data_IF_116650822078
#
_entry.id   IF_116650822078
#
_cell.length_a   1.000
_cell.length_b   1.000
_cell.length_c   1.000
_cell.angle_alpha   90.00
_cell.angle_beta   90.00
_cell.angle_gamma   90.00
#
_symmetry.space_group_name_H-M   'P 1'
#
loop_
_entity.id
_entity.type
_entity.pdbx_description
1 polymer ?
#
# COMPACT_ATOMS: atom_id res chain seq x y z
N UNK A 1 68.10 -24.11 5.95
CA UNK A 1 68.00 -24.55 4.81
C UNK A 1 66.02 -24.86 5.22
N UNK A 2 65.21 -23.89 4.92
CA UNK A 2 63.56 -24.53 4.09
C UNK A 2 62.74 -25.26 5.40
N UNK A 3 61.58 -24.74 5.75
CA UNK A 3 60.36 -25.03 5.23
C UNK A 3 59.77 -26.28 6.72
N UNK A 4 58.55 -26.29 7.34
CA UNK A 4 57.19 -25.35 6.74
C UNK A 4 56.20 -25.16 7.84
N UNK A 5 55.82 -24.19 8.32
CA UNK A 5 54.58 -23.63 9.21
C UNK A 5 53.33 -24.90 8.83
N UNK A 6 52.52 -25.37 9.50
CA UNK A 6 50.79 -25.47 9.07
C UNK A 6 50.53 -24.80 10.49
N UNK A 7 49.63 -23.37 9.55
CA UNK A 7 48.96 -22.64 10.83
C UNK A 7 47.77 -22.93 10.56
N UNK A 8 47.07 -23.54 12.05
CA UNK A 8 45.75 -23.50 11.59
C UNK A 8 45.03 -22.30 11.19
N UNK A 9 44.48 -22.33 10.29
CA UNK A 9 43.44 -21.01 9.81
C UNK A 9 41.93 -21.04 10.97
N UNK A 10 42.33 -20.29 11.94
CA UNK A 10 40.95 -19.91 12.13
C UNK A 10 39.74 -18.98 11.99
N UNK A 11 39.24 -19.86 11.08
CA UNK A 11 37.78 -19.82 10.73
C UNK A 11 36.99 -18.36 11.23
N UNK A 12 37.59 -17.32 10.87
CA UNK A 12 36.31 -15.83 11.51
C UNK A 12 35.50 -16.02 10.79
N UNK A 13 33.96 -16.74 11.70
CA UNK A 13 32.82 -16.70 11.37
C UNK A 13 32.55 -15.02 11.83
N UNK A 14 32.96 -14.56 10.38
CA UNK A 14 31.92 -12.43 10.90
C UNK A 14 30.37 -13.12 10.63
N UNK A 15 30.18 -12.91 11.68
CA UNK A 15 28.37 -12.54 12.19
C UNK A 15 28.14 -11.44 11.60
N UNK A 16 27.76 -11.58 10.45
CA UNK A 16 27.06 -10.19 10.07
C UNK A 16 26.04 -9.65 10.95
N UNK A 17 25.98 -9.33 11.66
CA UNK A 17 24.62 -8.46 12.32
C UNK A 17 24.30 -7.92 11.26
N UNK A 18 23.12 -8.30 10.64
CA UNK A 18 22.08 -7.87 9.79
C UNK A 18 21.81 -6.58 11.00
N UNK A 19 22.52 -5.22 10.48
CA UNK A 19 21.64 -4.26 10.97
C UNK A 19 20.37 -3.96 10.50
N UNK A 20 19.46 -4.65 11.20
CA UNK A 20 18.11 -4.48 11.00
C UNK A 20 18.23 -2.45 11.23
N UNK A 21 17.88 -2.08 10.13
CA UNK A 21 17.97 -0.63 10.46
C UNK A 21 16.17 -0.38 10.29
N UNK A 22 16.14 -0.82 11.60
CA UNK A 22 14.65 0.16 12.20
C UNK A 22 14.39 1.58 11.56
N UNK A 23 13.19 1.42 10.58
CA UNK A 23 12.62 2.77 9.99
C UNK A 23 12.78 3.90 10.86
N UNK A 24 13.21 5.04 10.81
CA UNK A 24 13.65 6.29 11.83
C UNK A 24 12.31 7.34 11.13
N UNK A 25 10.88 6.82 11.21
CA UNK A 25 10.46 7.78 11.68
C UNK A 25 10.44 9.36 12.87
N UNK A 26 10.80 10.40 12.64
CA UNK A 26 11.38 10.90 13.34
C UNK A 26 10.42 11.38 15.28
N UNK A 27 9.46 10.45 15.41
CA UNK A 27 8.81 9.45 16.91
C UNK A 27 10.15 8.10 17.11
N UNK A 28 9.95 7.93 18.75
CA UNK A 28 10.65 6.86 18.95
C UNK A 28 10.14 5.57 18.02
N UNK A 29 11.12 5.03 18.15
CA UNK A 29 10.64 3.67 16.68
C UNK A 29 9.82 2.96 17.47
N UNK A 30 8.66 2.31 16.98
CA UNK A 30 7.35 0.98 17.39
C UNK A 30 8.49 -0.33 18.42
N UNK A 31 7.38 -0.48 19.02
CA UNK A 31 8.05 -1.32 19.79
C UNK A 31 8.16 -3.17 19.34
N UNK A 32 7.37 -2.94 18.29
CA UNK A 32 7.03 -4.31 17.24
C UNK A 32 6.51 -3.59 16.37
N UNK A 33 7.58 -4.27 14.91
CA UNK A 33 6.85 -3.80 13.73
C UNK A 33 7.37 -5.28 12.91
N UNK A 34 5.85 -5.93 12.74
CA UNK A 34 5.75 -7.22 12.11
C UNK A 34 5.16 -7.19 10.64
N UNK A 35 5.88 -7.14 10.08
CA UNK A 35 5.37 -7.25 8.15
C UNK A 35 6.66 -8.32 7.39
N UNK A 36 6.07 -8.57 6.45
CA UNK A 36 6.77 -10.08 5.74
C UNK A 36 8.18 -9.26 4.97
N UNK A 37 9.59 -9.83 5.26
CA UNK A 37 10.36 -10.09 4.24
C UNK A 37 10.25 -10.46 2.81
N UNK A 38 9.76 -9.55 2.20
CA UNK A 38 10.09 -10.04 0.68
C UNK A 38 10.75 -11.13 0.05
N UNK A 39 12.07 -11.64 0.84
CA UNK A 39 13.06 -12.35 -0.07
C UNK A 39 12.78 -13.85 1.16
N UNK A 40 11.79 -13.63 1.79
CA UNK A 40 11.67 -15.55 2.05
C UNK A 40 10.77 -16.26 1.19
N UNK A 41 11.44 -17.75 1.43
CA UNK A 41 10.80 -18.74 0.70
C UNK A 41 9.31 -18.57 0.89
N UNK A 42 8.72 -18.13 1.81
CA UNK A 42 7.24 -17.87 2.34
C UNK A 42 6.45 -17.23 1.66
N UNK A 43 7.33 -16.00 1.14
CA UNK A 43 6.46 -15.05 0.52
C UNK A 43 6.74 -15.18 -0.84
N UNK A 44 7.65 -16.28 -1.56
CA UNK A 44 7.78 -16.54 -2.76
C UNK A 44 6.81 -17.58 -3.13
N UNK A 45 6.34 -18.61 -2.26
CA UNK A 45 5.27 -19.49 -2.60
C UNK A 45 3.66 -19.19 -2.03
N UNK A 46 3.51 -17.87 -2.10
CA UNK A 46 2.26 -17.45 -1.87
C UNK A 46 1.39 -17.93 -2.85
N UNK A 47 0.14 -18.86 -2.98
CA UNK A 47 -0.68 -18.79 -3.94
C UNK A 47 -1.67 -18.00 -4.55
N UNK A 48 -1.71 -16.79 -3.30
CA UNK A 48 -2.84 -15.57 -3.42
C UNK A 48 -2.82 -15.07 -4.78
N UNK A 49 -3.59 -14.89 -5.91
CA UNK A 49 -3.39 -14.68 -7.26
C UNK A 49 -3.21 -12.79 -7.55
N UNK A 50 -3.58 -12.26 -5.95
CA UNK A 50 -3.09 -11.06 -6.64
C UNK A 50 -1.79 -9.94 -6.22
N UNK A 51 -0.71 -10.88 -5.79
CA UNK A 51 0.55 -10.74 -5.05
C UNK A 51 1.20 -9.60 -5.47
N UNK A 52 0.19 -7.82 -6.47
CA UNK A 52 0.88 -6.83 -7.11
C UNK A 52 1.56 -5.98 -5.61
N UNK A 53 0.77 -5.62 -4.64
CA UNK A 53 1.28 -4.84 -3.21
C UNK A 53 1.78 -5.39 -2.42
N UNK A 54 2.62 -6.32 -2.53
CA UNK A 54 3.47 -7.34 -1.97
C UNK A 54 2.53 -7.88 -0.87
N UNK A 55 2.35 -9.48 -0.82
CA UNK A 55 1.47 -10.12 -0.54
C UNK A 55 1.78 -11.33 -0.05
N UNK A 56 2.26 -11.30 1.51
CA UNK A 56 1.62 -12.64 2.00
C UNK A 56 1.32 -12.33 3.44
N UNK A 57 0.02 -12.75 3.93
CA UNK A 57 0.07 -12.38 5.46
C UNK A 57 1.20 -12.68 6.21
N UNK A 58 1.35 -11.65 7.38
CA UNK A 58 1.96 -12.43 8.51
C UNK A 58 2.03 -13.66 9.16
N UNK A 59 1.46 -14.61 8.51
CA UNK A 59 0.52 -15.91 9.15
C UNK A 59 2.24 -16.70 9.94
N UNK A 60 1.91 -16.69 11.32
CA UNK A 60 2.72 -17.81 12.00
C UNK A 60 4.11 -16.39 12.33
N UNK A 61 4.32 -15.36 12.25
CA UNK A 61 5.54 -14.66 12.55
C UNK A 61 5.18 -14.36 13.71
N UNK A 62 4.58 -14.52 14.51
CA UNK A 62 4.01 -13.26 15.68
C UNK A 62 3.86 -14.69 16.65
N UNK A 63 5.28 -15.50 17.21
CA UNK A 63 5.19 -16.56 17.89
C UNK A 63 4.40 -16.72 19.12
N UNK A 64 3.67 -15.71 19.89
CA UNK A 64 3.17 -15.71 20.85
C UNK A 64 1.84 -15.50 20.49
N UNK A 65 0.99 -14.74 19.13
CA UNK A 65 -0.13 -14.26 18.93
C UNK A 65 -0.59 -13.96 20.09
N UNK A 66 0.10 -12.66 20.81
CA UNK A 66 -0.45 -11.76 21.48
C UNK A 66 0.52 -10.58 21.85
N UNK A 67 0.61 -9.60 22.42
CA UNK A 67 1.23 -8.44 22.86
C UNK A 67 1.05 -8.23 23.89
N UNK A 68 2.12 -8.13 24.87
CA UNK A 68 2.16 -8.04 26.32
C UNK A 68 2.41 -6.42 26.20
N UNK A 69 1.18 -5.42 27.67
CA UNK A 69 1.78 -4.36 27.93
C UNK A 69 1.22 -3.58 29.08
N UNK A 70 1.40 -3.08 29.84
CA UNK A 70 1.19 -1.91 30.63
C UNK A 70 0.13 -1.30 31.10
N UNK A 71 -1.15 -1.53 31.62
CA UNK A 71 -2.10 -0.81 32.07
C UNK A 71 -1.39 1.54 31.84
N UNK A 72 -0.68 0.81 32.91
CA UNK A 72 0.17 2.27 33.31
C UNK A 72 0.95 3.42 32.14
N UNK A 73 1.18 2.08 31.27
CA UNK A 73 1.26 3.12 29.55
C UNK A 73 0.56 3.18 28.83
N UNK A 74 -0.07 4.32 27.90
CA UNK A 74 -0.28 4.13 26.35
C UNK A 74 0.34 3.40 26.21
N UNK A 75 -0.28 2.83 24.67
CA UNK A 75 -0.16 2.51 23.52
C UNK A 75 -1.15 3.09 21.99
N UNK A 76 -0.21 2.34 21.16
CA UNK A 76 -1.11 3.00 19.84
C UNK A 76 -0.76 1.41 18.81
N UNK A 77 -1.50 0.42 18.49
CA UNK A 77 -1.71 -0.50 17.83
C UNK A 77 -2.15 -0.19 15.78
N UNK A 78 -1.25 -0.28 15.10
CA UNK A 78 -1.66 -0.49 13.67
C UNK A 78 -1.73 -1.35 13.29
N UNK A 79 -3.03 -1.94 12.23
CA UNK A 79 -2.55 -3.11 11.54
C UNK A 79 -3.48 -3.12 9.81
N UNK A 80 -2.87 -3.95 9.04
CA UNK A 80 -3.81 -4.65 7.83
C UNK A 80 -4.07 -5.59 7.48
N UNK A 81 -5.84 -5.10 7.63
CA UNK A 81 -6.65 -6.64 7.28
C UNK A 81 -7.25 -6.58 5.99
N UNK A 82 -7.23 -8.17 5.41
CA UNK A 82 -7.67 -8.15 4.20
C UNK A 82 -9.02 -8.23 3.83
N UNK A 83 -9.87 -8.90 5.17
CA UNK A 83 -11.18 -9.29 5.33
C UNK A 83 -11.49 -10.29 4.61
N UNK A 84 -10.58 -11.06 4.53
CA UNK A 84 -11.45 -12.62 3.38
C UNK A 84 -12.41 -13.24 4.28
N UNK A 85 -12.53 -13.80 5.22
CA UNK A 85 -12.70 -14.89 6.40
C UNK A 85 -13.68 -13.88 7.49
N UNK A 86 -14.51 -14.47 7.82
CA UNK A 86 -15.29 -14.10 8.98
C UNK A 86 -14.36 -14.49 10.60
N UNK A 87 -13.55 -13.49 11.05
CA UNK A 87 -12.49 -14.16 11.76
C UNK A 87 -12.08 -12.79 12.87
N UNK A 88 -11.99 -12.94 13.90
CA UNK A 88 -11.68 -12.27 14.97
C UNK A 88 -10.52 -11.51 14.84
N UNK A 89 -9.60 -10.35 14.66
CA UNK A 89 -8.74 -9.61 14.12
C UNK A 89 -7.78 -9.57 16.11
N UNK A 90 -8.58 -8.89 16.84
CA UNK A 90 -7.81 -8.88 18.01
C UNK A 90 -8.80 -8.60 18.87
N UNK A 91 -8.41 -8.75 20.48
CA UNK A 91 -9.16 -9.11 21.29
C UNK A 91 -8.28 -8.47 23.05
N UNK A 92 -9.21 -7.44 23.61
CA UNK A 92 -7.83 -6.99 24.85
C UNK A 92 -9.23 -8.63 25.80
N UNK A 93 -8.93 -9.50 26.59
CA UNK A 93 -9.98 -9.84 26.93
C UNK A 93 -10.70 -8.82 28.60
N UNK A 94 -9.49 -8.60 29.43
CA UNK A 94 -9.74 -7.55 30.35
C UNK A 94 -10.59 -6.51 30.36
N UNK A 95 -11.02 -5.68 28.86
CA UNK A 95 -11.95 -4.47 28.75
C UNK A 95 -12.77 -4.96 28.12
N UNK A 96 -13.17 -6.07 27.89
CA UNK A 96 -14.18 -6.48 26.98
C UNK A 96 -14.19 -5.71 25.45
N UNK A 97 -13.19 -5.38 24.75
CA UNK A 97 -12.67 -4.38 23.57
C UNK A 97 -12.42 -5.71 22.37
N UNK A 98 -12.70 -6.00 21.21
CA UNK A 98 -12.39 -6.67 20.10
C UNK A 98 -13.09 -6.69 18.87
N UNK A 99 -12.08 -6.20 18.00
CA UNK A 99 -12.12 -6.00 16.74
C UNK A 99 -12.05 -7.37 15.96
N UNK A 100 -13.29 -7.30 15.02
CA UNK A 100 -13.58 -8.54 13.98
C UNK A 100 -13.91 -7.60 12.71
N UNK A 101 -13.51 -8.17 11.69
CA UNK A 101 -13.36 -7.79 10.37
C UNK A 101 -15.17 -7.44 9.48
N UNK A 102 -15.78 -7.37 10.66
CA UNK A 102 -17.31 -7.30 10.63
C UNK A 102 -17.88 -5.84 11.17
N UNK A 103 -17.32 -6.11 12.55
CA UNK A 103 -17.70 -5.87 13.71
C UNK A 103 -16.59 -4.97 14.62
N UNK A 104 -16.63 -3.69 15.17
CA UNK A 104 -16.03 -3.25 16.38
C UNK A 104 -16.66 -3.41 17.58
N UNK A 105 -16.23 -3.76 18.85
CA UNK A 105 -17.07 -4.10 20.46
C UNK A 105 -16.20 -3.27 21.13
N UNK A 106 -16.97 -2.44 22.18
CA UNK A 106 -16.41 -1.86 23.11
C UNK A 106 -17.34 -1.81 24.49
N UNK A 107 -16.95 -2.78 25.28
CA UNK A 107 -18.48 -3.01 26.36
C UNK A 107 -19.60 -3.65 25.49
N UNK A 108 -20.37 -2.68 26.04
CA UNK A 108 -22.17 -2.82 25.33
C UNK A 108 -22.50 -2.39 23.92
N UNK A 109 -21.32 -1.38 23.26
CA UNK A 109 -21.45 -0.84 22.18
C UNK A 109 -20.73 -1.56 20.84
N UNK A 110 -21.58 -1.83 19.91
CA UNK A 110 -21.09 -2.32 18.65
C UNK A 110 -21.40 -1.34 17.57
N UNK A 111 -20.01 -1.37 16.60
CA UNK A 111 -20.02 -0.37 14.90
C UNK A 111 -19.60 -2.05 14.19
N UNK A 112 -20.81 -1.94 13.13
CA UNK A 112 -21.04 -2.96 12.55
C UNK A 112 -19.58 -2.00 11.26
N UNK A 113 -18.86 -3.14 11.01
CA UNK A 113 -18.19 -2.75 9.70
C UNK A 113 -17.89 -3.50 8.26
N UNK A 114 -17.50 -2.73 7.28
CA UNK A 114 -17.95 -3.00 6.19
C UNK A 114 -16.73 -4.03 5.68
N UNK A 115 -17.29 -5.38 5.24
CA UNK A 115 -16.56 -6.53 5.05
C UNK A 115 -15.22 -6.07 3.81
N UNK A 116 -14.16 -4.98 3.96
CA UNK A 116 -13.14 -4.91 2.93
C UNK A 116 -12.20 -5.00 3.68
N UNK A 117 -10.82 -4.90 2.41
CA UNK A 117 -9.62 -4.73 3.23
C UNK A 117 -9.32 -3.42 3.92
N UNK A 118 -8.44 -3.47 5.10
CA UNK A 118 -8.95 -2.11 5.73
C UNK A 118 -7.28 -2.32 6.86
N UNK A 119 -7.31 -0.78 7.38
CA UNK A 119 -6.67 -0.31 8.42
C UNK A 119 -7.43 -0.36 9.55
N UNK A 120 -6.98 -0.46 10.48
CA UNK A 120 -7.05 0.06 11.94
C UNK A 120 -6.25 0.08 12.93
N UNK A 121 -6.47 1.37 13.67
CA UNK A 121 -5.79 1.94 14.35
C UNK A 121 -6.52 1.79 16.22
N UNK A 122 -6.12 1.33 16.90
CA UNK A 122 -6.32 1.69 18.52
C UNK A 122 -5.36 1.95 18.93
N UNK A 123 -5.39 3.21 19.79
CA UNK A 123 -4.82 3.84 20.94
C UNK A 123 -5.65 4.15 21.74
N UNK A 124 -5.16 3.29 23.20
CA UNK A 124 -5.25 3.12 24.33
C UNK A 124 -4.21 3.84 25.72
N UNK A 125 -4.84 5.36 26.63
CA UNK A 125 -4.44 5.81 27.12
C UNK A 125 -3.97 4.93 28.17
N UNK A 126 -3.04 5.81 29.05
CA UNK A 126 -2.23 5.06 30.41
C UNK A 126 -3.45 5.64 31.85
N UNK A 127 -3.93 3.96 32.03
CA UNK A 127 -4.88 3.86 33.58
C UNK A 127 -3.86 4.13 33.94
N UNK A 128 -3.65 5.29 35.29
CA UNK A 128 -3.12 5.63 36.47
C UNK A 128 -4.26 4.92 37.60
N UNK A 129 -5.40 4.70 37.75
CA UNK A 129 -5.85 4.49 39.08
C UNK A 129 -6.40 3.02 39.36
N UNK A 130 -6.10 2.15 38.45
CA UNK A 130 -6.04 0.47 38.83
C UNK A 130 -4.53 -0.03 39.11
N UNK A 131 -4.50 0.05 40.47
CA UNK A 131 -3.03 -0.60 40.43
C UNK A 131 -2.76 -2.35 40.37
N UNK A 132 -4.48 -3.21 40.00
CA UNK A 132 -4.04 -4.22 40.33
C UNK A 132 -3.76 -5.18 39.12
N UNK A 133 -3.27 -4.32 37.83
CA UNK A 133 -2.84 -5.41 36.39
C UNK A 133 -1.74 -4.50 36.20
N UNK A 134 -0.43 -5.34 36.26
CA UNK A 134 0.78 -4.51 35.49
C UNK A 134 0.99 -5.55 34.04
N UNK A 135 0.41 -6.25 33.53
CA UNK A 135 0.58 -7.35 32.04
C UNK A 135 -0.79 -7.69 31.82
N UNK A 136 -1.66 -6.93 31.15
CA UNK A 136 -2.28 -6.68 29.75
C UNK A 136 -1.92 -7.29 28.39
N UNK A 137 -2.96 -8.10 28.02
CA UNK A 137 -2.41 -8.60 26.92
C UNK A 137 -3.80 -8.52 25.58
N UNK A 138 -3.13 -8.09 24.49
CA UNK A 138 -3.83 -7.86 23.33
C UNK A 138 -3.30 -9.19 22.18
N UNK A 139 -4.64 -10.01 22.20
CA UNK A 139 -4.32 -11.25 21.45
C UNK A 139 -4.72 -10.99 19.87
N UNK A 140 -4.54 -11.80 19.04
CA UNK A 140 -4.97 -11.32 17.30
C UNK A 140 -4.53 -12.67 17.01
N UNK A 141 -5.39 -12.95 15.89
CA UNK A 141 -5.25 -13.94 14.84
C UNK A 141 -4.32 -13.37 13.64
N UNK A 142 -3.80 -14.37 13.08
CA UNK A 142 -2.93 -13.79 11.75
C UNK A 142 -2.77 -13.99 10.72
N UNK A 143 -3.69 -15.16 10.89
CA UNK A 143 -4.17 -15.76 9.12
C UNK A 143 -4.69 -14.25 8.00
N UNK A 144 -5.26 -12.93 8.30
CA UNK A 144 -5.36 -12.37 7.41
C UNK A 144 -4.39 -11.06 7.22
N UNK A 145 -3.63 -10.80 8.22
CA UNK A 145 -2.96 -9.75 8.72
C UNK A 145 -1.82 -9.91 7.97
N UNK A 146 -1.65 -8.46 7.70
CA UNK A 146 -0.58 -8.63 6.56
C UNK A 146 0.67 -7.51 6.98
N UNK A 147 0.31 -6.53 8.16
CA UNK A 147 1.28 -5.65 8.79
C UNK A 147 0.74 -5.63 10.10
N UNK A 148 1.16 -5.31 11.04
CA UNK A 148 1.47 -4.74 12.54
C UNK A 148 2.07 -4.43 13.09
N UNK A 149 1.80 -2.77 13.27
CA UNK A 149 2.87 -2.21 14.17
C UNK A 149 1.99 -1.46 15.97
N UNK A 150 3.39 -1.72 16.27
CA UNK A 150 2.57 -1.79 17.61
C UNK A 150 3.99 -0.29 18.32
N UNK A 151 3.10 0.63 19.31
CA UNK A 151 4.04 1.69 19.83
C UNK A 151 3.54 1.64 22.12
N UNK A 152 4.27 1.34 22.22
CA UNK A 152 4.13 1.71 23.89
C UNK A 152 4.14 2.75 23.98
N UNK A 153 3.39 3.56 23.29
CA UNK A 153 2.85 5.23 23.91
C UNK A 153 1.64 5.60 22.66
N UNK A 154 1.28 6.36 23.46
CA UNK A 154 -0.03 7.48 22.14
C UNK A 154 0.71 8.04 21.01
N UNK A 155 0.46 7.88 20.06
CA UNK A 155 0.96 8.27 19.03
C UNK A 155 -0.30 9.57 18.53
N UNK A 156 1.26 10.47 18.10
CA UNK A 156 0.23 11.70 18.14
C UNK A 156 -0.50 11.81 16.94
N UNK A 157 -1.49 12.31 16.59
CA UNK A 157 -2.50 12.49 15.54
C UNK A 157 -1.65 12.77 13.91
N UNK A 158 -0.93 13.39 14.32
CA UNK A 158 0.18 13.49 12.91
C UNK A 158 0.76 12.73 12.45
N UNK A 159 1.53 11.81 13.48
CA UNK A 159 2.12 10.13 13.32
C UNK A 159 1.44 9.67 12.98
N UNK A 160 0.02 9.53 13.32
CA UNK A 160 -1.06 8.46 12.92
C UNK A 160 -1.10 8.62 11.23
N UNK A 161 -1.44 9.76 10.98
CA UNK A 161 -1.37 10.04 9.73
C UNK A 161 -0.53 9.46 8.91
N UNK A 162 0.87 9.90 9.41
CA UNK A 162 1.93 9.37 7.90
C UNK A 162 1.86 7.81 8.11
N UNK A 163 1.64 7.22 9.63
CA UNK A 163 0.98 5.93 9.50
C UNK A 163 0.30 4.82 8.37
N UNK A 164 -0.93 5.87 8.23
CA UNK A 164 -1.69 5.23 7.79
C UNK A 164 -1.87 5.53 6.35
N UNK A 165 -1.12 6.52 5.90
CA UNK A 165 -0.17 6.81 4.42
C UNK A 165 0.49 5.88 4.27
N UNK A 166 1.76 5.41 4.91
CA UNK A 166 2.56 4.23 4.52
C UNK A 166 1.32 3.53 4.55
N UNK A 167 0.92 2.78 5.21
CA UNK A 167 0.13 1.63 5.12
C UNK A 167 -1.18 1.50 3.71
N UNK A 168 -1.67 2.75 3.16
CA UNK A 168 -2.44 2.90 2.20
C UNK A 168 -1.58 2.95 1.39
N UNK A 169 -0.67 3.23 1.01
CA UNK A 169 0.23 3.27 -0.04
C UNK A 169 0.93 2.33 -0.80
N UNK A 170 1.30 1.09 0.04
CA UNK A 170 1.73 -0.17 0.34
C UNK A 170 0.65 -0.71 -0.19
N UNK A 171 -0.26 -0.78 0.62
CA UNK A 171 -1.19 -1.81 0.28
C UNK A 171 -2.56 -1.68 -0.80
N UNK A 172 -2.49 -0.20 -1.36
CA UNK A 172 -3.63 0.33 -1.84
C UNK A 172 -5.56 0.20 -1.59
N UNK A 173 -4.84 0.50 -0.09
CA UNK A 173 -6.06 0.38 0.60
C UNK A 173 -6.18 1.96 0.78
N UNK A 174 -7.30 3.03 0.07
CA UNK A 174 -7.56 4.15 0.16
C UNK A 174 -8.01 4.98 1.64
N UNK A 175 -7.79 5.80 1.46
CA UNK A 175 -7.97 7.23 3.03
C UNK A 175 -9.43 7.64 2.29
N UNK A 176 -10.19 7.24 1.69
CA UNK A 176 -11.37 8.14 1.10
C UNK A 176 -11.97 9.40 1.69
N UNK A 177 -11.15 9.58 2.95
CA UNK A 177 -11.12 11.51 3.78
C UNK A 177 -9.73 11.77 4.00
N UNK A 178 -8.98 10.95 4.32
CA UNK A 178 -7.66 11.22 4.48
C UNK A 178 -6.78 12.23 3.91
N UNK A 179 -5.60 13.12 4.09
CA UNK A 179 -4.93 13.80 3.62
C UNK A 179 -3.44 12.65 4.13
N UNK A 180 -2.65 12.44 2.55
CA UNK A 180 -1.66 11.66 2.71
C UNK A 180 -0.51 12.51 2.97
N UNK A 181 0.57 11.69 3.69
CA UNK A 181 1.97 12.15 4.17
C UNK A 181 3.25 11.76 3.96
N UNK A 182 4.30 12.08 3.63
CA UNK A 182 5.55 11.12 4.05
C UNK A 182 5.55 10.95 5.31
N UNK A 183 6.91 10.59 5.70
CA UNK A 183 7.45 10.34 7.09
C UNK A 183 8.05 11.78 7.57
N UNK A 184 8.27 12.41 6.53
CA UNK A 184 9.05 14.03 6.10
C UNK A 184 7.86 15.01 6.99
N UNK A 185 6.75 14.49 6.70
CA UNK A 185 5.55 15.34 6.68
C UNK A 185 5.11 16.24 5.17
N UNK A 186 5.49 16.35 4.07
CA UNK A 186 5.30 16.51 3.47
C UNK A 186 4.14 15.75 2.66
N UNK A 187 3.02 16.88 2.62
CA UNK A 187 1.63 16.00 1.69
C UNK A 187 2.02 15.81 0.57
N UNK A 188 1.24 14.71 0.29
CA UNK A 188 1.43 13.87 -1.11
C UNK A 188 0.60 13.76 -1.77
N UNK A 189 -0.70 13.99 -0.87
CA UNK A 189 -2.07 13.68 -1.59
C UNK A 189 -3.57 14.55 -0.80
N UNK A 190 -3.99 15.25 -1.36
CA UNK A 190 -5.46 16.09 0.06
C UNK A 190 -6.99 16.09 -1.32
N UNK A 191 -7.79 15.34 -0.55
CA UNK A 191 -8.86 15.08 -1.53
C UNK A 191 -9.99 16.37 -1.75
N UNK A 192 -9.57 17.53 -0.89
CA UNK A 192 -9.87 18.60 -1.59
C UNK A 192 -9.66 19.38 -2.55
N UNK A 193 -8.18 19.31 -3.25
CA UNK A 193 -7.45 19.88 -4.16
C UNK A 193 -7.40 18.94 -5.49
N UNK A 194 -8.02 17.70 -5.38
CA UNK A 194 -8.50 16.77 -5.96
C UNK A 194 -10.15 16.93 -7.23
N UNK A 195 -11.07 17.61 -6.67
CA UNK A 195 -12.37 18.24 -6.59
C UNK A 195 -13.27 16.88 -7.11
N UNK A 196 -13.41 16.54 -8.27
CA UNK A 196 -14.03 15.21 -8.59
C UNK A 196 -12.90 13.84 -8.65
N UNK A 197 -12.13 14.12 -8.54
CA UNK A 197 -11.14 13.06 -8.88
C UNK A 197 -10.28 12.99 -7.32
N UNK A 198 -11.22 12.10 -6.66
CA UNK A 198 -11.41 12.02 -5.15
C UNK A 198 -11.26 10.82 -4.50
N UNK A 199 -11.94 10.22 -5.74
CA UNK A 199 -12.03 8.46 -5.07
C UNK A 199 -11.21 7.74 -5.60
N UNK A 200 -11.10 5.89 -4.48
CA UNK A 200 -9.68 5.15 -5.27
C UNK A 200 -8.14 5.55 -5.17
N UNK A 201 -7.94 6.41 -4.07
CA UNK A 201 -6.68 7.30 -4.23
C UNK A 201 -5.52 6.16 -3.85
N UNK A 202 -4.90 5.79 -4.64
CA UNK A 202 -3.78 4.68 -4.91
C UNK A 202 -2.29 5.38 -5.42
N UNK A 203 -1.18 4.74 -4.57
CA UNK A 203 -0.34 5.53 -5.16
C UNK A 203 1.20 4.64 -5.08
N UNK A 204 2.19 5.31 -6.03
CA UNK A 204 3.90 4.28 -6.15
C UNK A 204 4.31 5.53 -5.21
N UNK A 205 5.48 4.82 -4.81
CA UNK A 205 6.46 5.79 -3.98
C UNK A 205 7.87 4.74 -3.21
N UNK A 206 8.62 5.85 -3.26
CA UNK A 206 10.05 5.70 -2.09
C UNK A 206 9.87 6.57 -0.67
N UNK A 207 10.05 5.49 0.48
CA UNK A 207 10.42 6.56 1.59
C UNK A 207 11.10 6.42 2.28
N UNK A 208 12.50 6.09 2.17
CA UNK A 208 13.56 5.51 3.01
C UNK A 208 13.00 5.26 4.60
N UNK A 209 12.69 6.42 4.90
CA UNK A 209 12.68 6.67 6.36
C UNK A 209 11.15 5.86 7.40
N UNK A 210 10.15 5.45 6.26
CA UNK A 210 9.39 4.50 6.91
C UNK A 210 9.31 3.00 5.79
N UNK A 211 10.68 3.00 5.24
CA UNK A 211 10.98 1.88 4.32
C UNK A 211 10.11 1.24 3.34
N UNK A 212 9.46 2.32 2.84
CA UNK A 212 8.24 2.08 1.66
C UNK A 212 8.93 2.13 0.68
N UNK A 213 8.53 0.87 -0.21
CA UNK A 213 9.33 1.64 -1.93
C UNK A 213 8.29 0.39 -2.57
N UNK A 214 7.23 1.37 -2.84
CA UNK A 214 6.19 0.74 -3.89
C UNK A 214 6.34 0.78 -5.42
N UNK A 215 6.78 -0.19 -6.09
CA UNK A 215 7.05 0.39 -7.81
C UNK A 215 5.77 -0.18 -8.61
N UNK A 216 4.75 -0.33 -7.81
CA UNK A 216 3.43 -0.96 -9.02
C UNK A 216 2.81 -1.13 -7.59
N UNK A 217 1.60 -0.52 -8.26
CA UNK A 217 0.19 -0.42 -7.58
C UNK A 217 -1.09 -0.83 -8.13
N UNK A 218 -2.10 -1.42 -7.46
CA UNK A 218 -3.62 -1.12 -7.29
C UNK A 218 -4.49 -1.29 -6.68
N UNK A 219 -5.69 -0.40 -6.91
CA UNK A 219 -6.80 -0.47 -5.50
C UNK A 219 -7.24 -1.82 -5.26
N UNK A 220 -7.54 -1.53 -4.01
CA UNK A 220 -7.99 -3.15 -3.40
C UNK A 220 -9.42 -2.77 -3.18
N UNK A 221 -10.30 -1.45 -3.42
CA UNK A 221 -11.16 -1.70 -3.53
C UNK A 221 -12.06 -1.95 -5.03
N UNK A 222 -11.01 -1.38 -6.14
CA UNK A 222 -10.98 -1.76 -7.54
C UNK A 222 -9.99 -2.39 -8.17
N UNK A 223 -10.17 -3.52 -8.56
CA UNK A 223 -8.89 -4.04 -9.33
C UNK A 223 -8.58 -3.84 -11.10
N UNK A 224 -9.19 -2.59 -11.51
CA UNK A 224 -9.19 -2.74 -13.04
C UNK A 224 -8.26 -1.98 -13.63
N UNK A 225 -7.49 -1.19 -12.57
CA UNK A 225 -6.48 -0.08 -12.88
C UNK A 225 -5.11 -0.24 -12.21
N UNK A 226 -3.72 -0.85 -12.82
CA UNK A 226 -2.87 -1.24 -12.16
C UNK A 226 -1.78 -0.41 -12.91
N UNK A 227 -0.55 0.48 -12.08
CA UNK A 227 -0.02 1.77 -12.40
C UNK A 227 1.33 0.79 -12.01
N UNK A 228 2.65 0.67 -12.80
CA UNK A 228 3.85 0.53 -12.16
C UNK A 228 4.90 1.14 -13.38
N UNK A 229 5.99 1.76 -12.52
CA UNK A 229 7.36 2.09 -12.96
C UNK A 229 8.06 1.41 -13.97
N UNK A 230 8.04 1.56 -15.19
CA UNK A 230 8.85 0.77 -16.00
C UNK A 230 7.87 -0.63 -16.66
N UNK A 231 7.72 -1.21 -15.88
CA UNK A 231 6.99 -2.79 -15.71
C UNK A 231 5.65 -2.82 -14.90
N UNK A 232 5.31 -3.93 -15.35
CA UNK A 232 4.59 -4.88 -13.79
C UNK A 232 4.70 -6.18 -13.67
N UNK A 233 5.20 -6.69 -12.89
CA UNK A 233 5.88 -7.92 -12.60
C UNK A 233 4.69 -8.18 -11.47
N UNK A 234 4.27 -9.76 -11.22
CA UNK A 234 3.67 -10.28 -10.14
C UNK A 234 3.77 -9.70 -8.99
N UNK A 235 4.88 -9.38 -8.59
CA UNK A 235 5.26 -9.05 -7.07
C UNK A 235 5.99 -7.66 -7.04
N UNK A 236 5.52 -6.66 -6.18
CA UNK A 236 5.96 -5.63 -6.20
C UNK A 236 7.91 -5.59 -5.92
N UNK A 237 8.34 -6.75 -5.31
CA UNK A 237 9.71 -7.30 -5.31
C UNK A 237 9.98 -7.31 -6.56
N UNK A 238 9.72 -8.16 -7.01
CA UNK A 238 10.08 -8.42 -8.51
C UNK A 238 10.19 -7.72 -9.32
N UNK A 239 9.36 -6.24 -9.28
CA UNK A 239 9.64 -5.40 -10.77
C UNK A 239 11.27 -4.39 -9.95
N UNK A 240 11.91 -4.79 -11.09
CA UNK A 240 13.75 -4.11 -10.88
C UNK A 240 13.58 -2.59 -10.54
N UNK A 241 12.53 -2.07 -10.98
CA UNK A 241 12.93 -0.35 -11.01
C UNK A 241 13.51 0.42 -9.72
N UNK A 242 13.86 1.37 -9.92
CA UNK A 242 14.85 1.90 -8.52
C UNK A 242 14.32 3.40 -8.86
N UNK A 243 13.93 3.29 -7.26
CA UNK A 243 12.98 5.22 -7.12
C UNK A 243 14.17 5.63 -6.69
N UNK A 244 13.95 6.87 -6.90
CA UNK A 244 15.00 7.86 -5.87
C UNK A 244 13.80 8.28 -4.77
N UNK A 245 14.58 8.18 -2.94
CA UNK A 245 13.98 8.72 -2.21
C UNK A 245 13.08 9.95 -2.22
N UNK A 246 11.87 10.20 -1.44
CA UNK A 246 10.67 11.06 -1.69
C UNK A 246 9.91 11.18 -3.19
N UNK A 247 10.41 10.41 -4.02
CA UNK A 247 9.56 10.13 -4.91
C UNK A 247 8.63 9.19 -4.97
N UNK A 248 6.90 10.10 -5.27
CA UNK A 248 5.58 9.53 -4.78
C UNK A 248 4.94 10.00 -6.22
N UNK A 249 3.90 8.82 -6.49
CA UNK A 249 3.09 9.08 -7.78
C UNK A 249 1.53 8.61 -7.14
N UNK A 250 0.69 9.48 -6.81
CA UNK A 250 -0.53 9.48 -6.73
C UNK A 250 -1.70 9.53 -7.98
N UNK A 251 -2.40 8.36 -7.61
CA UNK A 251 -3.77 8.39 -8.78
C UNK A 251 -5.35 7.97 -8.24
N UNK A 252 -6.33 8.77 -8.66
CA UNK A 252 -7.61 8.52 -8.23
C UNK A 252 -8.48 9.21 -9.21
N UNK A 253 -9.89 8.62 -9.27
CA UNK A 253 -11.01 8.75 -9.69
C UNK A 253 -11.95 9.46 -9.74
N UNK A 254 -13.21 9.87 -10.65
CA UNK A 254 -13.88 10.90 -11.01
C UNK A 254 -15.29 9.88 -10.21
N UNK A 255 -15.17 8.32 -9.94
CA UNK A 255 -16.61 7.35 -9.70
C UNK A 255 -17.34 7.76 -10.59
N UNK A 256 -17.42 7.84 -11.57
CA UNK A 256 -17.75 7.36 -13.06
C UNK A 256 -18.20 5.93 -13.05
N UNK A 257 -19.29 6.14 -13.59
CA UNK A 257 -19.50 4.44 -14.19
C UNK A 257 -18.04 3.77 -15.13
N UNK A 258 -18.20 2.50 -14.61
CA UNK A 258 -17.24 1.58 -15.61
C UNK A 258 -18.31 1.40 -17.29
N UNK A 259 -19.00 2.18 -17.52
CA UNK A 259 -19.36 2.23 -18.71
C UNK A 259 -18.70 3.03 -20.29
N UNK A 260 -18.35 2.51 -21.37
CA UNK A 260 -18.32 2.69 -22.42
C UNK A 260 -19.45 3.42 -23.40
N UNK A 261 -19.35 4.64 -23.53
CA UNK A 261 -20.14 5.52 -24.33
C UNK A 261 -19.10 5.79 -25.62
N UNK A 262 -19.87 5.45 -26.90
CA UNK A 262 -18.81 5.63 -27.99
C UNK A 262 -20.09 6.99 -28.78
N UNK A 263 -19.25 8.08 -29.41
CA UNK A 263 -19.39 8.15 -31.15
C UNK A 263 -19.06 7.17 -32.04
N UNK A 264 -19.19 7.38 -33.29
CA UNK A 264 -19.38 6.24 -34.62
C UNK A 264 -17.86 5.95 -34.51
N UNK A 265 -16.82 6.96 -34.01
CA UNK A 265 -15.09 6.47 -34.57
C UNK A 265 -14.57 5.44 -33.13
N UNK A 266 -15.11 5.58 -31.92
CA UNK A 266 -14.45 4.65 -30.38
C UNK A 266 -15.25 4.81 -29.59
N UNK A 267 -15.33 3.60 -29.07
CA UNK A 267 -15.87 3.46 -27.52
C UNK A 267 -15.30 4.17 -26.35
N UNK A 268 -15.80 4.96 -25.65
CA UNK A 268 -14.99 5.64 -24.41
C UNK A 268 -15.23 5.83 -22.63
N UNK A 269 -14.28 5.26 -22.18
CA UNK A 269 -14.83 4.69 -20.90
C UNK A 269 -15.39 6.19 -19.87
N UNK A 270 -16.41 5.71 -19.36
CA UNK A 270 -16.69 7.27 -18.83
C UNK A 270 -16.06 7.89 -17.57
N UNK A 271 -15.74 6.52 -16.89
CA UNK A 271 -14.72 6.87 -15.59
C UNK A 271 -13.17 7.10 -16.24
N UNK A 272 -13.23 8.17 -15.91
CA UNK A 272 -11.79 8.51 -15.77
C UNK A 272 -10.88 9.32 -14.38
N UNK A 273 -9.12 9.19 -15.03
CA UNK A 273 -8.00 9.13 -13.45
C UNK A 273 -7.55 10.65 -13.57
N UNK A 274 -7.55 11.26 -12.76
CA UNK A 274 -6.32 12.15 -12.57
C UNK A 274 -4.64 11.33 -12.02
N UNK A 275 -4.11 11.79 -12.56
CA UNK A 275 -2.36 11.46 -11.93
C UNK A 275 -1.75 12.38 -11.46
N UNK A 276 -0.56 12.47 -10.45
CA UNK A 276 0.21 13.66 -9.54
C UNK A 276 1.25 12.77 -9.73
N UNK A 277 2.43 13.56 -9.75
CA UNK A 277 3.93 13.61 -9.76
C UNK A 277 4.53 14.62 -8.62
N UNK A 278 5.07 13.69 -7.67
CA UNK A 278 5.58 14.40 -6.40
C UNK A 278 7.08 14.02 -6.01
N UNK A 279 8.03 14.86 -5.68
CA UNK A 279 9.24 14.55 -5.63
C UNK A 279 10.03 15.65 -7.17
N UNK A 280 11.09 15.69 -6.43
CA UNK A 280 11.90 16.19 -7.60
C UNK A 280 12.66 15.75 -8.57
N UNK A 281 12.08 16.32 -9.50
CA UNK A 281 12.82 15.34 -10.82
C UNK A 281 12.29 13.89 -11.00
N UNK A 282 10.92 13.81 -10.41
CA UNK A 282 10.14 12.19 -10.63
C UNK A 282 9.92 11.91 -11.96
N UNK A 283 10.21 11.09 -12.74
CA UNK A 283 9.73 10.97 -14.00
C UNK A 283 8.89 10.72 -14.09
N UNK A 284 8.35 11.43 -15.52
CA UNK A 284 6.98 11.73 -15.62
C UNK A 284 6.69 10.24 -17.12
N UNK A 285 7.75 9.89 -17.01
CA UNK A 285 7.83 8.65 -18.66
C UNK A 285 8.13 7.42 -18.07
N UNK A 286 7.54 6.57 -18.95
CA UNK A 286 8.30 4.97 -18.62
C UNK A 286 7.57 4.62 -17.71
N UNK A 287 5.97 4.52 -17.95
CA UNK A 287 5.32 3.62 -16.96
C UNK A 287 4.71 2.32 -17.53
N UNK A 288 4.61 1.61 -16.98
CA UNK A 288 3.60 0.45 -17.78
C UNK A 288 2.13 0.40 -16.84
N UNK A 289 1.25 1.06 -17.71
CA UNK A 289 -0.39 0.33 -17.42
C UNK A 289 -0.98 -0.46 -17.85
N UNK A 290 -2.10 -1.09 -16.68
CA UNK A 290 -2.47 -2.41 -17.12
C UNK A 290 -3.91 -2.27 -16.75
N UNK A 291 -4.69 -3.00 -17.35
CA UNK A 291 -6.20 -2.53 -17.37
C UNK A 291 -6.84 -3.95 -17.34
N UNK A 292 -8.04 -4.41 -16.91
CA UNK A 292 -8.84 -5.72 -16.82
C UNK A 292 -9.38 -5.33 -18.40
N UNK A 293 -9.19 -6.36 -19.13
CA UNK A 293 -10.00 -6.47 -20.65
C UNK A 293 -11.88 -6.66 -20.30
N UNK A 294 -12.15 -7.37 -19.65
CA UNK A 294 -13.12 -7.49 -19.55
C UNK A 294 -14.39 -6.45 -19.36
N UNK A 295 -13.71 -5.18 -18.12
CA UNK A 295 -14.36 -3.91 -18.51
C UNK A 295 -14.50 -3.41 -19.76
N UNK A 296 -13.32 -3.35 -20.11
CA UNK A 296 -13.46 -2.59 -21.72
C UNK A 296 -14.11 -3.44 -23.21
N UNK A 297 -13.79 -4.46 -22.83
CA UNK A 297 -14.44 -5.05 -24.15
C UNK A 297 -14.93 -6.86 -23.50
N UNK A 298 -15.86 -6.45 -23.02
CA UNK A 298 -16.68 -7.89 -22.47
C UNK A 298 -16.72 -8.92 -23.28
N UNK A 299 -17.42 -8.47 -24.75
CA UNK A 299 -17.68 -10.14 -25.90
C UNK A 299 -16.55 -9.91 -26.41
N UNK A 300 -15.05 -9.94 -26.20
CA UNK A 300 -13.79 -9.88 -26.64
C UNK A 300 -13.88 -9.49 -27.97
N UNK A 301 -14.05 -9.17 -28.90
CA UNK A 301 -14.40 -8.66 -29.94
C UNK A 301 -13.01 -7.86 -30.49
N UNK A 302 -12.85 -8.04 -31.84
CA UNK A 302 -10.91 -7.48 -32.27
C UNK A 302 -11.78 -6.15 -32.01
N UNK A 303 -11.26 -5.23 -31.48
CA UNK A 303 -10.93 -3.98 -30.97
C UNK A 303 -9.48 -3.57 -31.13
N UNK A 304 -9.07 -2.47 -31.36
CA UNK A 304 -7.98 -1.79 -31.06
C UNK A 304 -7.90 -1.33 -29.40
N UNK A 305 -7.64 -1.26 -28.22
CA UNK A 305 -7.49 -0.37 -26.84
C UNK A 305 -6.70 0.59 -26.96
N UNK A 306 -7.25 1.62 -26.58
CA UNK A 306 -6.81 3.06 -26.74
C UNK A 306 -6.54 3.44 -25.18
N UNK A 307 -5.79 4.21 -24.27
CA UNK A 307 -5.46 4.92 -23.61
C UNK A 307 -5.28 6.13 -23.89
N UNK A 308 -6.28 6.82 -23.28
CA UNK A 308 -6.57 8.50 -23.92
C UNK A 308 -5.58 9.68 -22.74
N UNK A 309 -4.79 9.98 -23.27
CA UNK A 309 -4.07 10.71 -22.36
C UNK A 309 -4.60 12.30 -22.55
N UNK A 310 -5.12 13.23 -21.77
CA UNK A 310 -5.67 14.86 -21.56
C UNK A 310 -4.30 15.67 -21.73
N UNK A 311 -4.11 16.51 -22.30
CA UNK A 311 -2.70 17.12 -22.33
C UNK A 311 -3.30 18.77 -21.63
N UNK A 312 -2.33 19.52 -21.12
CA UNK A 312 -2.73 20.57 -20.70
C UNK A 312 -3.49 21.63 -21.65
N UNK A 313 -2.84 21.65 -23.39
CA UNK A 313 -3.37 22.02 -24.42
C UNK A 313 -4.90 21.99 -25.19
N UNK A 314 -5.66 20.66 -24.50
CA UNK A 314 -6.59 20.41 -24.65
C UNK A 314 -6.33 19.35 -25.64
N UNK A 315 -5.14 18.53 -26.10
CA UNK A 315 -5.15 17.82 -26.71
C UNK A 315 -5.31 16.19 -26.60
N UNK A 316 -5.85 15.47 -27.31
CA UNK A 316 -5.87 14.33 -26.81
C UNK A 316 -4.32 13.15 -27.17
N UNK A 317 -3.51 12.98 -26.56
CA UNK A 317 -2.91 11.78 -27.13
C UNK A 317 -2.68 10.64 -26.49
N UNK A 318 -3.30 9.71 -28.28
CA UNK A 318 -3.51 8.33 -28.05
C UNK A 318 -2.34 7.08 -28.16
N UNK A 319 -2.69 6.39 -27.25
CA UNK A 319 -1.53 4.83 -26.60
C UNK A 319 -2.17 3.76 -26.79
N UNK A 320 -1.70 3.02 -27.75
CA UNK A 320 -2.37 1.81 -28.25
C UNK A 320 -1.77 0.90 -26.99
N UNK A 321 -2.88 0.10 -26.56
CA UNK A 321 -2.55 -1.20 -25.97
C UNK A 321 -2.60 -2.53 -26.31
N UNK A 322 -1.47 -3.54 -25.78
CA UNK A 322 -1.66 -4.82 -26.73
C UNK A 322 -2.68 -5.26 -25.37
N UNK A 323 -2.84 -6.67 -26.10
CA UNK A 323 -3.52 -7.53 -25.24
C UNK A 323 -2.88 -8.72 -24.41
N UNK A 324 -2.55 -9.22 -23.04
CA UNK A 324 -1.89 -9.89 -22.74
C UNK A 324 -2.75 -10.84 -21.72
N UNK A 325 -3.51 -11.87 -22.34
CA UNK A 325 -4.55 -12.61 -21.42
C UNK A 325 -5.64 -12.06 -20.81
N UNK A 326 -6.23 -12.14 -20.06
CA UNK A 326 -7.38 -11.45 -19.34
C UNK A 326 -7.17 -10.00 -19.06
N UNK A 327 -5.80 -9.37 -19.64
CA UNK A 327 -5.59 -7.99 -19.37
C UNK A 327 -5.37 -7.05 -20.66
N UNK A 328 -4.96 -5.92 -20.57
CA UNK A 328 -4.66 -4.53 -21.67
C UNK A 328 -3.46 -3.92 -21.36
N UNK A 329 -2.46 -4.02 -21.93
CA UNK A 329 -1.03 -3.54 -21.39
C UNK A 329 -0.63 -2.32 -21.92
N UNK A 330 -0.52 -1.30 -21.54
CA UNK A 330 -0.32 0.29 -22.40
C UNK A 330 1.67 0.18 -21.66
N UNK A 331 2.26 0.27 -22.43
CA UNK A 331 3.77 0.52 -22.12
C UNK A 331 4.53 1.63 -22.34
N UNK A 332 5.57 1.99 -21.63
CA UNK A 332 6.31 3.15 -22.50
C UNK A 332 5.39 4.31 -21.79
N UNK A 333 4.22 4.43 -21.18
CA UNK A 333 3.52 5.69 -21.37
C UNK A 333 4.22 6.97 -20.64
N UNK A 334 3.98 7.60 -21.67
CA UNK A 334 4.64 9.14 -21.39
C UNK A 334 3.01 10.15 -20.66
N UNK A 335 3.02 9.67 -19.27
CA UNK A 335 1.99 10.68 -18.86
C UNK A 335 2.12 12.25 -18.69
N UNK A 336 3.22 12.96 -18.71
CA UNK A 336 3.85 13.86 -18.88
C UNK A 336 4.97 14.64 -19.84
N UNK A 337 4.57 15.49 -21.05
CA UNK A 337 6.18 16.07 -21.26
C UNK A 337 6.76 16.98 -21.05
N UNK A 338 7.88 17.51 -21.81
CA UNK A 338 8.81 18.60 -21.34
C UNK A 338 7.98 20.14 -21.42
N UNK A 339 7.27 20.08 -22.36
CA UNK A 339 5.94 21.76 -22.69
C UNK A 339 4.79 21.20 -21.54
N UNK A 340 4.54 20.13 -20.69
CA UNK A 340 3.24 20.25 -19.49
C UNK A 340 3.66 20.88 -18.38
N UNK A 341 2.66 22.10 -18.14
CA UNK A 341 3.22 22.96 -17.33
C UNK A 341 2.31 21.88 -15.71
N UNK A 342 2.45 21.93 -15.04
CA UNK A 342 2.19 21.30 -13.63
C UNK A 342 2.86 20.20 -13.26
N UNK A 343 1.99 19.36 -12.44
CA UNK A 343 2.60 18.21 -11.80
C UNK A 343 1.34 16.84 -12.02
N UNK A 344 0.57 17.22 -12.65
CA UNK A 344 -0.65 16.81 -12.97
C UNK A 344 -1.33 16.34 -14.36
N UNK A 345 -1.89 15.10 -14.80
CA UNK A 345 -2.22 15.43 -15.60
C UNK A 345 -3.63 14.44 -15.71
N UNK A 346 -4.70 13.86 -16.72
CA UNK A 346 -5.68 13.34 -17.26
C UNK A 346 -5.59 12.04 -18.19
N UNK A 347 -6.54 10.95 -17.60
CA UNK A 347 -6.26 9.97 -18.71
C UNK A 347 -8.11 8.64 -19.00
N UNK A 348 -8.22 8.15 -19.75
CA UNK A 348 -9.07 7.13 -19.42
C UNK A 348 -8.88 5.88 -20.97
N UNK A 349 -9.99 5.52 -21.01
CA UNK A 349 -9.21 4.19 -22.19
C UNK A 349 -10.33 4.06 -23.02
N UNK A 350 -10.09 3.29 -24.10
CA UNK A 350 -11.19 3.34 -24.79
C UNK A 350 -10.67 1.86 -25.70
N UNK A 351 -12.05 1.35 -26.29
CA UNK A 351 -11.44 0.24 -27.03
C UNK A 351 -12.71 0.25 -28.22
#
# INVERSE_FOLDING_TARGET
>A
MNKLFLKRIALLSNVFFSMTVFSQLKTSPPEIWEKIDPGTRKAVKCPDENLLNFHCGINDRVLKKYIRYSNHKSHTLSLVHSSKEDEPIWKEDNKNVSLNNYKYSKGNRITELGKRPSIFSYTELADKQNAKQDSLKIQFEDQNLYELIFYPKKVTAKDLIKIHSYLSIKYGISLEKGIYYSSEGTELWDPKKHKEYRYRPTGLGRDNDNELNQKQSCNQEDLFLTIGFNTITRTNSENPTIIDNNHFVMWSDDNKKMELKGDKEMNVLERSWEINFLGKNIPKTNYSVRIKKEAVNPRSQPLSYWMLLKKNNGEVKKIVGKESGGDVIFDKVEFMDAFDVGNSTHFTFAA
#
